data_IF_028081890697
#
_entry.id   IF_028081890697
#
_cell.length_a   1.000
_cell.length_b   1.000
_cell.length_c   1.000
_cell.angle_alpha   90.00
_cell.angle_beta   90.00
_cell.angle_gamma   90.00
#
_symmetry.space_group_name_H-M   'P 1'
#
loop_
_entity.id
_entity.type
_entity.pdbx_description
1 polymer ?
#
# COMPACT_ATOMS: atom_id res chain seq x y z
N UNK A 1 20.92 -12.06 2.85
CA UNK A 1 20.19 -13.48 3.50
C UNK A 1 19.02 -13.12 4.47
N UNK A 2 19.92 -11.84 5.23
CA UNK A 2 18.90 -11.72 6.70
C UNK A 2 17.91 -10.68 6.46
N UNK A 3 17.49 -10.31 5.59
CA UNK A 3 16.26 -9.55 5.63
C UNK A 3 14.85 -9.87 5.11
N UNK A 4 15.01 -11.15 4.34
CA UNK A 4 13.76 -11.98 4.24
C UNK A 4 13.23 -12.70 5.21
N UNK A 5 13.91 -13.01 5.89
CA UNK A 5 13.26 -13.65 7.53
C UNK A 5 12.62 -12.60 8.27
N UNK A 6 13.07 -11.91 8.18
CA UNK A 6 12.73 -10.37 9.18
C UNK A 6 11.02 -10.38 9.09
N UNK A 7 10.30 -10.16 7.41
CA UNK A 7 9.64 -10.10 6.79
C UNK A 7 8.43 -11.05 7.08
N UNK A 8 8.91 -12.22 7.37
CA UNK A 8 8.10 -13.72 6.93
C UNK A 8 7.93 -13.38 9.35
N UNK A 9 8.61 -13.51 9.72
CA UNK A 9 8.60 -13.77 11.51
C UNK A 9 7.55 -12.32 11.78
N UNK A 10 7.40 -11.06 11.51
CA UNK A 10 6.38 -10.02 11.63
C UNK A 10 5.07 -10.85 11.12
N UNK A 11 5.04 -11.30 9.84
CA UNK A 11 3.70 -11.53 9.64
C UNK A 11 2.90 -13.18 10.74
N UNK A 12 3.63 -13.66 10.99
CA UNK A 12 3.58 -14.91 12.13
C UNK A 12 2.89 -14.10 13.61
N UNK A 13 3.35 -13.18 14.00
CA UNK A 13 2.98 -12.64 15.29
C UNK A 13 1.78 -12.02 15.04
N UNK A 14 0.85 -11.90 14.09
CA UNK A 14 -0.12 -10.97 14.00
C UNK A 14 -1.33 -11.71 14.06
N UNK A 15 -1.04 -12.92 13.99
CA UNK A 15 -2.00 -14.22 13.75
C UNK A 15 -2.37 -15.01 15.01
N UNK A 16 -1.40 -14.63 16.22
CA UNK A 16 -1.90 -15.12 17.27
C UNK A 16 -2.64 -14.20 18.68
N UNK A 17 -3.34 -13.38 18.11
CA UNK A 17 -3.77 -12.41 18.90
C UNK A 17 -5.67 -12.21 18.94
N UNK A 18 -6.25 -13.37 18.61
CA UNK A 18 -7.77 -13.54 18.46
C UNK A 18 -7.87 -14.96 19.50
N UNK A 19 -7.72 -14.97 20.71
CA UNK A 19 -8.58 -15.85 21.90
C UNK A 19 -9.82 -14.69 22.23
N UNK A 20 -10.84 -15.06 21.80
CA UNK A 20 -12.18 -14.19 22.57
C UNK A 20 -12.75 -15.13 23.31
N UNK A 21 -13.33 -14.96 24.43
CA UNK A 21 -14.04 -15.98 24.98
C UNK A 21 -15.58 -16.05 24.73
N UNK A 22 -15.38 -17.22 24.33
CA UNK A 22 -17.22 -18.12 23.92
C UNK A 22 -18.22 -17.49 24.62
N UNK A 23 -19.24 -17.45 23.83
CA UNK A 23 -20.37 -16.86 25.10
C UNK A 23 -20.95 -15.68 24.21
N UNK A 24 -21.70 -15.62 23.28
CA UNK A 24 -23.18 -14.64 23.62
C UNK A 24 -23.63 -14.92 21.79
N UNK A 25 -24.71 -15.36 21.62
CA UNK A 25 -25.57 -16.19 21.11
C UNK A 25 -25.76 -14.01 20.21
N UNK A 26 -25.84 -14.04 19.14
CA UNK A 26 -26.07 -12.28 18.42
C UNK A 26 -27.57 -12.76 18.57
N UNK A 27 -28.65 -12.04 18.98
CA UNK A 27 -29.70 -11.07 18.45
C UNK A 27 -29.26 -10.99 17.27
N UNK A 28 -30.53 -10.78 16.36
CA UNK A 28 -30.59 -10.77 15.10
C UNK A 28 -31.05 -8.99 15.44
N UNK A 29 -30.24 -8.26 15.14
CA UNK A 29 -30.17 -6.97 14.55
C UNK A 29 -29.58 -6.52 13.54
N UNK A 30 -29.75 -5.07 13.34
CA UNK A 30 -29.89 -4.80 11.49
C UNK A 30 -28.67 -5.05 11.39
N UNK A 31 -28.26 -5.77 10.59
CA UNK A 31 -26.85 -5.71 10.12
C UNK A 31 -26.28 -4.54 8.99
N UNK A 32 -26.91 -3.90 8.78
CA UNK A 32 -26.85 -2.60 8.12
C UNK A 32 -25.50 -1.66 8.41
N UNK A 33 -25.33 -1.45 10.05
CA UNK A 33 -24.77 -0.37 10.34
C UNK A 33 -23.26 -0.53 10.66
N UNK A 34 -22.49 -1.51 10.22
CA UNK A 34 -21.11 -2.01 10.28
C UNK A 34 -20.19 -1.17 9.99
N UNK A 35 -19.56 0.14 10.79
CA UNK A 35 -18.49 0.58 10.39
C UNK A 35 -17.17 -0.09 10.82
N UNK A 36 -16.54 -0.77 9.36
CA UNK A 36 -15.06 -1.23 9.90
C UNK A 36 -13.56 -0.08 9.95
N UNK A 37 -12.83 -0.46 10.62
CA UNK A 37 -11.32 0.34 10.44
C UNK A 37 -10.28 -0.93 10.54
N UNK A 38 -9.98 -0.36 10.13
CA UNK A 38 -8.41 -1.72 9.22
C UNK A 38 -7.00 -1.49 9.04
N UNK A 39 -5.92 -2.21 9.55
CA UNK A 39 -4.51 -1.78 8.79
C UNK A 39 -4.58 -2.94 8.14
N UNK A 40 -3.60 -2.90 7.08
CA UNK A 40 -3.03 -3.53 5.79
C UNK A 40 -1.48 -3.48 5.08
N UNK A 41 -0.89 -4.89 5.20
CA UNK A 41 -0.29 -4.31 4.03
C UNK A 41 -0.05 -5.46 3.13
N UNK A 42 -0.02 -4.01 1.95
CA UNK A 42 0.01 -4.32 0.43
C UNK A 42 1.51 -4.91 -0.45
N UNK A 43 1.43 -5.44 -0.83
CA UNK A 43 2.27 -6.14 -1.52
C UNK A 43 1.89 -6.09 -3.30
N UNK A 44 3.04 -5.37 -3.53
CA UNK A 44 2.66 -4.84 -5.40
C UNK A 44 3.85 -5.30 -6.37
N UNK A 45 3.34 -5.58 -7.48
CA UNK A 45 4.35 -5.70 -8.64
C UNK A 45 6.03 -4.67 -8.01
N UNK A 46 5.06 -2.99 -8.03
CA UNK A 46 6.31 -2.05 -7.94
C UNK A 46 7.13 -1.89 -6.27
N UNK A 47 6.45 -2.34 -5.53
CA UNK A 47 7.12 -2.34 -4.15
C UNK A 47 5.88 -2.64 -3.12
N UNK A 48 5.52 -2.30 -1.81
CA UNK A 48 4.90 -2.43 -1.08
C UNK A 48 4.86 -1.28 0.09
N UNK A 49 3.13 -1.49 0.73
CA UNK A 49 2.72 -0.41 1.15
C UNK A 49 1.95 -0.72 2.86
N UNK A 50 2.07 0.26 3.62
CA UNK A 50 0.84 0.19 4.47
C UNK A 50 -0.33 0.89 4.84
N UNK A 51 -1.30 0.45 4.88
CA UNK A 51 -2.76 0.58 3.97
C UNK A 51 -3.30 0.76 5.60
N UNK A 52 -4.04 1.73 6.02
CA UNK A 52 -5.11 2.62 6.96
C UNK A 52 -6.65 2.23 6.28
N UNK A 53 -7.70 1.79 6.60
CA UNK A 53 -8.27 1.94 5.26
C UNK A 53 -9.80 1.89 6.66
N UNK A 54 -11.28 2.24 6.13
CA UNK A 54 -12.12 2.45 6.59
C UNK A 54 -13.42 2.46 5.95
N UNK A 55 -14.72 1.77 6.39
CA UNK A 55 -15.55 1.08 5.56
C UNK A 55 -16.45 1.64 6.21
N UNK A 56 -17.66 2.30 5.70
CA UNK A 56 -19.22 2.60 6.35
C UNK A 56 -19.99 2.12 5.60
N UNK A 57 -21.33 1.11 6.40
CA UNK A 57 -22.47 1.24 5.72
C UNK A 57 -22.84 2.17 5.32
N UNK A 58 -23.59 2.20 4.15
CA UNK A 58 -24.54 3.14 3.56
C UNK A 58 -26.17 2.76 4.30
N UNK A 59 -26.04 3.77 5.26
CA UNK A 59 -27.71 4.02 5.47
C UNK A 59 -28.99 3.82 4.43
N UNK A 60 -29.58 2.77 4.52
CA UNK A 60 -31.09 3.10 3.74
C UNK A 60 -31.74 4.22 3.72
N UNK A 61 -31.54 5.63 3.43
CA UNK A 61 -31.79 6.60 3.47
C UNK A 61 -33.48 6.47 2.29
N UNK A 62 -34.89 6.32 3.17
CA UNK A 62 -35.66 5.96 2.04
C UNK A 62 -36.12 7.01 0.72
N UNK A 63 -36.24 6.34 -0.42
CA UNK A 63 -36.35 6.74 -1.79
C UNK A 63 -34.94 6.84 -2.62
N UNK A 64 -35.24 5.66 -3.48
CA UNK A 64 -34.81 4.86 -5.02
C UNK A 64 -34.92 6.31 -5.50
N UNK A 65 -33.72 7.12 -5.93
CA UNK A 65 -33.53 8.13 -7.19
C UNK A 65 -32.66 7.10 -7.86
N UNK A 66 -33.17 6.54 -8.84
CA UNK A 66 -33.06 5.52 -10.05
C UNK A 66 -31.95 6.54 -10.98
N UNK A 67 -30.77 6.13 -10.80
CA UNK A 67 -29.48 6.42 -11.43
C UNK A 67 -29.49 4.87 -12.42
N UNK A 68 -29.78 5.57 -14.12
CA UNK A 68 -29.97 5.28 -14.84
C UNK A 68 -28.09 4.32 -15.18
N UNK A 69 -27.39 4.51 -14.78
CA UNK A 69 -25.73 4.23 -14.97
C UNK A 69 -25.50 2.71 -14.38
N UNK A 70 -26.50 2.72 -13.16
CA UNK A 70 -26.14 1.50 -12.14
C UNK A 70 -27.29 0.54 -12.50
N UNK A 71 -28.28 0.14 -13.48
CA UNK A 71 -29.43 -0.49 -13.48
C UNK A 71 -29.07 -1.39 -14.98
N UNK A 72 -27.84 -1.16 -15.64
CA UNK A 72 -26.94 -1.81 -16.52
C UNK A 72 -25.71 -3.12 -16.18
N UNK A 73 -25.66 -3.20 -14.71
CA UNK A 73 -24.52 -4.23 -14.23
C UNK A 73 -25.69 -4.79 -13.09
N UNK A 74 -26.96 -4.62 -13.19
CA UNK A 74 -27.59 -5.88 -12.35
C UNK A 74 -27.41 -7.17 -12.76
N UNK A 75 -26.34 -7.66 -12.20
CA UNK A 75 -26.77 -8.99 -12.13
C UNK A 75 -27.79 -9.54 -11.30
N UNK A 76 -28.88 -9.90 -11.80
CA UNK A 76 -29.71 -10.58 -11.04
C UNK A 76 -29.61 -11.37 -9.64
N UNK A 77 -29.65 -10.60 -8.78
CA UNK A 77 -29.37 -11.26 -7.66
C UNK A 77 -29.90 -10.28 -6.17
N UNK A 78 -30.38 -10.62 -5.27
CA UNK A 78 -30.69 -9.73 -4.36
C UNK A 78 -29.70 -7.96 -4.08
N UNK A 79 -30.39 -6.80 -3.66
CA UNK A 79 -29.90 -5.79 -3.38
C UNK A 79 -28.95 -6.02 -2.95
N UNK A 80 -27.25 -6.03 -3.66
CA UNK A 80 -25.98 -6.12 -2.97
C UNK A 80 -26.13 -5.10 -1.56
N UNK A 81 -25.22 -5.06 -0.97
CA UNK A 81 -25.11 -4.23 -0.10
C UNK A 81 -23.70 -3.05 -0.26
N UNK A 82 -24.10 -2.15 -0.62
CA UNK A 82 -22.82 -1.47 -1.00
C UNK A 82 -22.20 -0.26 0.85
N UNK A 83 -21.23 -0.77 0.98
CA UNK A 83 -20.03 0.36 1.89
C UNK A 83 -19.21 1.57 1.03
N UNK A 84 -19.32 2.50 1.87
CA UNK A 84 -18.39 3.24 1.30
C UNK A 84 -17.04 2.78 1.98
N UNK A 85 -15.74 3.16 1.18
CA UNK A 85 -14.30 2.90 1.43
C UNK A 85 -13.89 3.80 1.36
N UNK A 86 -13.05 4.32 2.34
CA UNK A 86 -11.90 5.15 2.58
C UNK A 86 -10.39 4.58 2.79
N UNK A 87 -9.27 4.70 1.89
CA UNK A 87 -8.17 4.25 2.57
C UNK A 87 -6.75 5.42 2.58
N UNK A 88 -5.79 5.33 3.75
CA UNK A 88 -4.69 6.21 3.10
C UNK A 88 -3.28 5.29 3.18
N UNK A 89 -2.55 4.89 2.36
CA UNK A 89 -1.75 3.84 2.00
C UNK A 89 -0.81 4.72 2.30
N UNK A 90 1.21 4.45 2.87
CA UNK A 90 2.17 4.73 2.48
C UNK A 90 3.14 3.62 2.59
N UNK A 91 3.98 3.69 0.92
CA UNK A 91 4.78 2.92 0.52
C UNK A 91 5.61 2.93 0.08
N UNK A 92 6.79 2.53 -0.55
CA UNK A 92 8.12 2.64 -1.58
C UNK A 92 7.97 1.76 -2.61
N UNK A 93 8.14 2.90 -3.50
CA UNK A 93 8.08 2.83 -5.51
C UNK A 93 9.27 1.91 -5.29
N UNK A 94 9.33 0.48 -5.69
CA UNK A 94 10.78 -0.06 -6.50
C UNK A 94 10.69 -0.48 -7.62
N UNK A 95 11.65 -0.25 -8.66
CA UNK A 95 11.18 -0.94 -9.71
C UNK A 95 11.78 -2.31 -9.69
N UNK A 96 11.65 -3.68 -10.50
CA UNK A 96 12.01 -4.29 -10.39
C UNK A 96 13.60 -4.74 -11.14
N UNK A 97 13.40 -3.79 -11.85
CA UNK A 97 15.20 -3.69 -12.52
C UNK A 97 16.19 -3.62 -11.98
N UNK A 98 15.74 -3.51 -10.21
CA UNK A 98 16.96 -2.75 -9.07
C UNK A 98 17.61 -3.57 -9.44
N UNK A 99 18.96 -4.39 -9.41
CA UNK A 99 19.78 -5.13 -9.33
C UNK A 99 20.83 -4.44 -8.34
N UNK A 100 21.20 -4.92 -7.11
CA UNK A 100 22.00 -4.77 -6.16
C UNK A 100 23.31 -4.83 -6.94
N UNK A 101 24.17 -4.26 -6.54
CA UNK A 101 26.05 -4.63 -7.24
C UNK A 101 26.51 -3.79 -5.64
N UNK A 102 27.75 -4.66 -5.12
CA UNK A 102 28.83 -4.34 -4.51
C UNK A 102 30.18 -4.27 -4.87
N UNK A 103 30.81 -2.88 -4.74
CA UNK A 103 32.51 -3.02 -5.42
C UNK A 103 33.25 -3.73 -4.28
N UNK A 104 33.67 -5.03 -5.08
CA UNK A 104 34.31 -5.58 -4.31
C UNK A 104 35.79 -5.42 -3.87
N UNK A 105 35.99 -3.95 -4.97
CA UNK A 105 37.51 -3.83 -4.74
C UNK A 105 37.38 -2.71 -3.56
N UNK A 106 36.71 -2.31 -2.91
CA UNK A 106 36.90 -1.09 -2.16
C UNK A 106 36.20 -1.91 -0.60
N UNK A 107 36.92 -1.49 0.41
CA UNK A 107 37.08 -1.99 1.61
C UNK A 107 35.77 -1.66 2.04
N UNK A 108 35.12 -2.65 3.05
CA UNK A 108 33.33 -2.40 3.65
C UNK A 108 32.65 -1.69 2.99
N UNK A 109 32.59 -1.58 1.71
CA UNK A 109 31.78 -1.21 0.63
C UNK A 109 30.24 -2.00 0.94
N UNK A 110 29.42 -1.39 0.49
CA UNK A 110 27.49 -1.82 0.67
C UNK A 110 27.18 -1.75 -0.52
N UNK A 111 26.01 -2.82 -1.01
CA UNK A 111 25.19 -2.75 -1.72
C UNK A 111 24.55 -1.57 -2.67
N UNK A 112 24.62 -1.14 -3.55
CA UNK A 112 24.27 -0.05 -4.32
C UNK A 112 23.29 -0.52 -5.64
N UNK A 113 22.53 -0.02 -5.92
CA UNK A 113 21.98 0.33 -7.49
C UNK A 113 22.23 1.35 -8.84
N UNK A 114 23.21 0.59 -9.40
CA UNK A 114 23.66 1.55 -10.31
C UNK A 114 22.81 1.91 -11.28
N UNK A 115 23.41 3.14 -11.65
CA UNK A 115 21.47 4.41 -12.09
C UNK A 115 20.69 4.60 -11.60
N UNK A 116 20.31 3.94 -10.28
CA UNK A 116 19.45 4.80 -9.33
C UNK A 116 19.45 6.24 -9.06
N UNK A 117 19.22 7.39 -9.25
CA UNK A 117 19.47 8.34 -9.14
C UNK A 117 18.84 8.76 -7.72
N UNK A 118 17.23 8.44 -7.68
CA UNK A 118 16.39 8.99 -6.40
C UNK A 118 15.62 7.71 -5.71
N UNK A 119 15.26 8.18 -4.54
CA UNK A 119 14.59 7.27 -3.78
C UNK A 119 13.08 7.78 -4.15
N UNK A 120 11.94 6.98 -3.49
CA UNK A 120 10.96 7.53 -4.21
C UNK A 120 10.46 6.40 -3.13
N UNK A 121 9.17 7.19 -1.96
CA UNK A 121 7.99 6.91 -1.56
C UNK A 121 6.71 7.33 -2.15
N UNK A 122 5.37 6.52 -2.12
CA UNK A 122 4.29 7.39 -2.65
C UNK A 122 3.05 6.89 -1.40
N UNK A 123 2.52 7.97 -1.05
CA UNK A 123 1.35 8.14 0.15
C UNK A 123 0.23 7.85 -0.84
N UNK A 124 -0.79 6.98 -0.91
CA UNK A 124 -2.31 7.00 -1.48
C UNK A 124 -3.38 7.49 -1.04
N UNK A 125 -3.82 8.42 -1.26
CA UNK A 125 -5.40 8.66 -0.60
C UNK A 125 -6.41 7.91 -1.56
N UNK A 126 -7.02 7.15 -1.07
CA UNK A 126 -8.31 6.18 -2.00
C UNK A 126 -9.52 6.73 -1.33
N UNK A 127 -10.88 6.78 -2.19
CA UNK A 127 -12.35 6.69 -1.89
C UNK A 127 -12.74 5.96 -3.11
N UNK A 128 -13.60 5.17 -2.58
CA UNK A 128 -14.30 4.22 -3.25
C UNK A 128 -15.49 3.36 -2.73
N UNK A 129 -16.08 2.42 -2.92
CA UNK A 129 -17.29 1.30 -3.07
C UNK A 129 -17.05 -0.01 -2.61
N UNK A 130 -17.11 -0.59 -2.23
CA UNK A 130 -16.88 -1.96 -1.76
C UNK A 130 -18.12 -2.58 -1.98
N UNK A 131 -18.63 -3.71 -2.46
CA UNK A 131 -19.79 -4.72 -3.59
C UNK A 131 -19.45 -5.85 -2.47
N UNK A 132 -20.36 -6.17 -1.32
CA UNK A 132 -20.53 -7.31 -0.97
C UNK A 132 -21.37 -8.15 -1.96
N UNK A 133 -20.49 -9.54 -2.02
CA UNK A 133 -21.55 -10.47 -3.02
C UNK A 133 -21.66 -11.22 -1.69
N UNK A 134 -21.33 -11.81 -0.77
CA UNK A 134 -21.33 -12.46 -0.02
C UNK A 134 -21.11 -12.11 1.50
N UNK A 135 -22.48 -11.93 2.55
CA UNK A 135 -22.02 -11.76 3.69
C UNK A 135 -21.83 -13.24 4.83
N UNK A 136 -20.68 -12.92 5.81
CA UNK A 136 -20.81 -14.02 6.85
C UNK A 136 -21.41 -14.16 7.79
N UNK A 137 -22.12 -15.20 7.75
CA UNK A 137 -23.36 -15.27 8.90
C UNK A 137 -23.00 -15.96 10.39
N UNK A 138 -22.29 -16.51 10.29
CA UNK A 138 -21.28 -17.48 11.49
C UNK A 138 -19.51 -17.09 11.28
N UNK A 139 -19.03 -17.44 11.93
CA UNK A 139 -17.62 -17.81 12.60
C UNK A 139 -16.57 -18.18 11.34
N UNK A 140 -17.39 -19.82 10.95
CA UNK A 140 -16.70 -20.48 9.59
C UNK A 140 -17.14 -19.98 8.45
N UNK A 141 -17.99 -18.96 8.05
CA UNK A 141 -18.25 -18.57 6.77
C UNK A 141 -17.57 -17.54 6.01
N UNK A 142 -17.24 -17.42 4.85
CA UNK A 142 -16.24 -16.59 3.86
C UNK A 142 -16.71 -15.37 3.61
N UNK A 143 -16.81 -14.06 3.72
CA UNK A 143 -17.38 -13.01 3.19
C UNK A 143 -16.98 -12.96 2.27
N UNK A 144 -17.22 -12.51 0.59
CA UNK A 144 -16.48 -11.99 -0.54
C UNK A 144 -16.86 -10.48 -0.71
N UNK A 145 -16.24 -10.10 -0.90
CA UNK A 145 -16.72 -8.79 -1.58
C UNK A 145 -15.58 -8.08 -2.76
N UNK A 146 -16.20 -7.25 -3.67
CA UNK A 146 -15.52 -6.37 -4.32
C UNK A 146 -15.35 -4.95 -4.27
N UNK A 147 -13.75 -4.26 -3.85
CA UNK A 147 -14.00 -3.17 -3.81
C UNK A 147 -13.01 -2.00 -5.50
N UNK A 148 -14.12 -1.25 -5.68
CA UNK A 148 -13.47 -0.45 -6.65
C UNK A 148 -13.29 1.23 -5.76
N UNK A 149 -12.22 1.87 -6.03
CA UNK A 149 -11.88 3.03 -5.47
C UNK A 149 -11.05 3.43 -6.63
N UNK A 150 -11.02 4.99 -6.45
CA UNK A 150 -10.11 6.38 -6.84
C UNK A 150 -9.45 6.70 -6.37
N UNK A 151 -8.26 6.69 -6.42
CA UNK A 151 -6.94 6.90 -5.36
C UNK A 151 -5.95 8.46 -6.03
N UNK A 152 -5.46 9.06 -5.33
CA UNK A 152 -4.66 10.21 -5.39
C UNK A 152 -3.43 9.49 -5.00
N UNK A 153 -2.40 9.33 -5.64
CA UNK A 153 -1.40 9.05 -5.53
C UNK A 153 -0.01 10.13 -5.37
N UNK A 154 0.75 10.77 -4.22
CA UNK A 154 1.56 11.79 -3.93
C UNK A 154 3.17 10.76 -3.79
N UNK A 155 3.46 10.99 -4.92
CA UNK A 155 4.80 10.55 -5.08
C UNK A 155 6.09 11.81 -4.54
N UNK A 156 6.91 11.18 -3.60
CA UNK A 156 7.63 12.39 -3.17
C UNK A 156 9.44 11.34 -3.55
N UNK A 157 10.13 11.89 -4.24
CA UNK A 157 11.29 11.40 -4.51
C UNK A 157 11.99 12.31 -4.06
N UNK A 158 13.42 11.70 -3.58
CA UNK A 158 14.51 12.69 -3.08
C UNK A 158 16.13 11.72 -3.31
N UNK A 159 17.02 12.70 -3.62
CA UNK A 159 18.18 11.70 -4.52
C UNK A 159 18.59 10.89 -3.43
N UNK A 160 18.82 10.19 -4.05
CA UNK A 160 20.40 9.00 -3.55
C UNK A 160 21.56 9.49 -3.40
N UNK A 161 21.89 9.10 -2.14
CA UNK A 161 23.31 9.69 -1.79
C UNK A 161 24.30 7.66 -1.69
N UNK A 162 25.66 8.23 -2.25
CA UNK A 162 26.50 6.82 -2.12
C UNK A 162 27.73 7.49 -1.08
N UNK A 163 28.05 6.48 -1.07
CA UNK A 163 29.70 6.81 -0.36
C UNK A 163 30.58 6.66 -1.29
N UNK A 164 31.38 8.14 -1.72
CA UNK A 164 32.31 8.31 -2.40
C UNK A 164 33.83 8.36 -2.41
N UNK A 165 34.73 6.80 -2.38
CA UNK A 165 36.00 7.04 -2.37
C UNK A 165 36.37 8.11 -2.82
N UNK A 166 37.53 8.76 -2.11
CA UNK A 166 38.20 9.95 -2.63
C UNK A 166 39.73 9.50 -2.20
N UNK A 167 40.43 9.35 -3.14
CA UNK A 167 41.98 9.08 -2.79
C UNK A 167 42.66 10.69 -2.53
N UNK A 168 43.71 10.44 -1.87
CA UNK A 168 44.38 11.53 -1.38
C UNK A 168 45.07 12.13 -2.96
N UNK A 169 45.59 13.38 -2.42
CA UNK A 169 45.68 14.44 -1.04
C UNK A 169 44.26 14.64 -0.92
N UNK A 170 42.84 14.55 -1.37
CA UNK A 170 41.62 15.07 -1.12
C UNK A 170 41.49 14.78 0.23
N UNK A 171 41.17 13.48 0.30
CA UNK A 171 40.05 13.19 1.84
C UNK A 171 40.44 11.73 2.41
N UNK A 172 41.25 10.92 1.77
CA UNK A 172 41.95 9.65 1.94
C UNK A 172 40.62 8.65 2.37
N UNK A 173 39.51 8.98 1.94
CA UNK A 173 38.29 8.75 2.45
C UNK A 173 36.46 8.64 1.70
N UNK A 174 36.17 8.15 2.39
CA UNK A 174 34.42 7.95 2.01
C UNK A 174 33.66 9.63 2.38
N UNK A 175 33.03 9.75 1.70
CA UNK A 175 32.48 11.04 1.20
C UNK A 175 31.01 10.86 1.00
N UNK A 176 29.72 10.98 1.51
CA UNK A 176 28.72 11.27 0.87
C UNK A 176 28.15 11.57 0.00
N UNK A 177 28.13 12.11 -1.35
CA UNK A 177 27.49 12.79 -2.15
C UNK A 177 26.14 12.17 -2.83
N UNK A 178 25.27 13.39 -3.51
CA UNK A 178 24.31 12.77 -4.45
C UNK A 178 24.88 11.98 -5.59
N UNK A 179 24.03 10.82 -5.74
CA UNK A 179 24.44 10.12 -6.72
C UNK A 179 24.54 10.62 -8.43
N UNK A 180 25.32 10.85 -8.81
CA UNK A 180 25.45 11.42 -10.67
C UNK A 180 26.04 10.28 -11.36
N UNK A 181 25.57 9.06 -11.87
CA UNK A 181 26.47 8.56 -12.91
C UNK A 181 27.47 9.36 -14.09
N UNK A 182 26.95 10.31 -14.52
CA UNK A 182 27.63 10.98 -15.91
C UNK A 182 28.87 11.32 -15.00
N UNK A 183 28.92 11.67 -13.77
CA UNK A 183 30.32 12.30 -12.61
C UNK A 183 30.84 11.57 -11.90
N UNK A 184 30.29 10.36 -11.77
CA UNK A 184 30.77 10.31 -10.47
C UNK A 184 31.35 8.15 -10.77
N UNK A 185 32.63 7.99 -10.79
CA UNK A 185 32.80 6.45 -11.41
C UNK A 185 32.45 5.77 -10.50
N UNK A 186 31.68 4.20 -11.06
CA UNK A 186 31.00 3.39 -10.36
C UNK A 186 32.14 2.67 -9.70
N UNK A 187 33.19 2.63 -9.91
CA UNK A 187 34.86 1.96 -9.73
C UNK A 187 34.83 2.41 -8.13
N UNK A 188 34.60 3.68 -7.70
CA UNK A 188 34.83 4.46 -6.24
C UNK A 188 33.76 4.73 -5.65
N UNK A 189 32.78 3.44 -5.89
CA UNK A 189 31.25 4.09 -5.16
C UNK A 189 31.27 2.63 -3.56
N UNK A 190 31.51 3.11 -2.79
CA UNK A 190 31.62 2.30 -1.77
C UNK A 190 30.10 1.66 -1.03
N UNK A 191 29.27 2.01 -1.97
CA UNK A 191 27.84 1.75 -1.25
C UNK A 191 26.71 2.84 -0.98
N UNK A 192 25.37 2.67 -1.29
CA UNK A 192 24.18 3.33 -0.31
C UNK A 192 24.90 3.99 1.48
N UNK A 193 24.39 5.67 1.11
CA UNK A 193 24.97 6.26 2.00
C UNK A 193 23.01 6.17 2.89
N UNK A 194 23.68 7.10 4.17
CA UNK A 194 22.22 7.03 5.08
C UNK A 194 21.10 6.87 3.81
N UNK A 195 19.85 6.21 4.15
CA UNK A 195 18.41 6.57 3.43
C UNK A 195 18.03 8.17 3.55
N UNK A 196 18.22 8.67 4.54
CA UNK A 196 17.36 10.22 4.78
C UNK A 196 18.51 11.08 4.60
N UNK A 197 19.38 10.79 3.60
CA UNK A 197 20.33 11.82 3.39
C UNK A 197 19.58 12.34 1.86
N UNK A 198 19.78 13.76 2.06
CA UNK A 198 19.18 14.38 0.58
C UNK A 198 17.53 14.30 1.01
N UNK A 199 16.63 13.95 2.14
CA UNK A 199 15.64 13.83 2.17
C UNK A 199 15.08 15.31 1.96
N UNK A 200 16.03 16.29 2.70
CA UNK A 200 15.39 17.90 2.59
C UNK A 200 15.46 18.91 1.02
N UNK A 201 16.21 18.04 -0.39
CA UNK A 201 15.89 18.28 -1.43
C UNK A 201 15.04 17.49 -2.14
N UNK A 202 14.21 16.49 -1.82
CA UNK A 202 13.12 16.02 -2.27
C UNK A 202 11.76 16.63 -3.26
N UNK A 203 11.47 16.32 -4.17
CA UNK A 203 9.99 16.75 -4.27
C UNK A 203 8.89 15.93 -4.61
N UNK A 204 7.27 16.81 -4.40
CA UNK A 204 6.08 15.73 -4.49
C UNK A 204 6.23 16.06 -6.25
N UNK A 205 5.22 14.74 -6.43
CA UNK A 205 4.93 14.39 -7.84
C UNK A 205 3.35 13.96 -7.52
N UNK A 206 2.50 14.56 -7.88
CA UNK A 206 0.99 14.24 -8.03
C UNK A 206 0.69 13.14 -8.93
N UNK A 207 -0.57 12.44 -8.86
CA UNK A 207 -1.18 11.63 -9.95
C UNK A 207 -2.75 11.65 -9.50
N UNK A 208 -2.94 11.04 -10.34
CA UNK A 208 -4.93 10.27 -10.32
C UNK A 208 -4.43 8.51 -10.31
N UNK A 209 -5.34 7.87 -9.88
CA UNK A 209 -5.34 6.41 -10.12
C UNK A 209 -6.79 5.59 -9.63
N UNK A 210 -6.68 4.56 -10.05
CA UNK A 210 -8.50 3.43 -9.67
C UNK A 210 -7.42 2.61 -9.15
N UNK A 211 -8.19 1.36 -8.53
CA UNK A 211 -8.00 0.04 -8.09
C UNK A 211 -9.30 -0.46 -7.81
N UNK A 212 -8.93 -2.22 -8.44
CA UNK A 212 -10.02 -2.80 -8.28
C UNK A 212 -9.72 -4.15 -7.46
N UNK A 213 -10.40 -4.54 -6.41
CA UNK A 213 -10.10 -5.80 -5.72
C UNK A 213 -10.81 -6.63 -5.38
N UNK A 214 -10.49 -7.79 -5.42
CA UNK A 214 -11.25 -8.96 -4.53
C UNK A 214 -10.97 -9.42 -3.73
N UNK A 215 -11.67 -9.85 -2.39
CA UNK A 215 -11.22 -9.69 -1.14
C UNK A 215 -12.25 -10.86 -0.49
N UNK A 216 -11.50 -12.15 0.44
CA UNK A 216 -12.06 -12.64 1.08
C UNK A 216 -11.73 -12.63 2.45
N UNK A 217 -13.00 -12.30 3.60
CA UNK A 217 -13.05 -12.48 4.76
C UNK A 217 -13.48 -13.37 5.61
N UNK A 218 -12.48 -13.26 6.69
CA UNK A 218 -12.83 -14.48 7.52
C UNK A 218 -12.65 -13.93 9.33
N UNK A 219 -12.70 -15.04 10.13
CA UNK A 219 -12.30 -14.71 11.31
C UNK A 219 -13.78 -14.45 12.39
N UNK A 220 -13.58 -13.29 13.84
CA UNK A 220 -14.55 -13.24 14.79
C UNK A 220 -15.83 -12.00 14.23
N UNK A 221 -16.75 -13.18 14.16
CA UNK A 221 -17.93 -12.51 13.89
C UNK A 221 -17.96 -10.98 14.63
N UNK A 222 -18.68 -10.00 13.95
CA UNK A 222 -18.41 -8.68 14.36
C UNK A 222 -17.78 -7.98 14.63
N UNK A 223 -16.75 -8.45 15.88
CA UNK A 223 -15.22 -7.73 16.69
C UNK A 223 -14.54 -7.64 15.55
N UNK A 224 -13.72 -8.66 15.07
CA UNK A 224 -12.30 -8.36 14.51
C UNK A 224 -12.41 -9.75 12.79
N UNK A 225 -12.04 -9.28 11.82
CA UNK A 225 -12.10 -9.55 10.53
C UNK A 225 -10.69 -9.64 10.10
N UNK A 226 -10.55 -10.34 9.27
CA UNK A 226 -8.77 -10.96 8.82
C UNK A 226 -9.58 -10.91 7.17
N UNK A 227 -8.83 -10.03 6.55
CA UNK A 227 -9.17 -9.63 5.03
C UNK A 227 -8.04 -10.47 3.80
N UNK A 228 -8.05 -10.94 2.88
CA UNK A 228 -7.13 -11.06 1.73
C UNK A 228 -7.88 -10.57 0.95
N UNK A 229 -7.28 -9.70 -0.12
CA UNK A 229 -7.22 -8.99 -1.25
C UNK A 229 -6.37 -9.17 -2.14
N UNK A 230 -7.02 -9.42 -3.31
CA UNK A 230 -6.21 -9.72 -4.69
C UNK A 230 -6.68 -8.46 -5.57
N UNK A 231 -6.06 -8.17 -6.28
CA UNK A 231 -6.22 -6.62 -6.97
C UNK A 231 -5.39 -6.12 -7.56
N UNK A 232 -6.02 -5.25 -8.75
CA UNK A 232 -4.97 -4.50 -9.81
C UNK A 232 -5.62 -3.14 -9.64
N UNK A 233 -4.05 -2.30 -9.74
CA UNK A 233 -4.27 -0.90 -9.48
C UNK A 233 -3.45 -0.54 -10.91
N UNK A 234 -3.94 1.16 -11.19
CA UNK A 234 -2.94 1.59 -11.87
C UNK A 234 -3.07 3.24 -11.39
N UNK A 235 -1.56 4.27 -11.66
CA UNK A 235 -1.51 4.97 -11.29
C UNK A 235 -0.66 5.56 -12.32
N UNK A 236 -1.09 6.90 -12.28
CA UNK A 236 -0.90 7.67 -13.85
C UNK A 236 -0.07 9.42 -13.18
N UNK A 237 0.96 9.34 -12.66
CA UNK A 237 1.71 10.81 -12.50
C UNK A 237 1.67 11.80 -13.37
N UNK A 238 1.31 12.88 -12.75
CA UNK A 238 1.86 14.00 -13.73
C UNK A 238 2.92 14.01 -15.00
N UNK A 239 4.34 13.86 -14.33
CA UNK A 239 5.40 13.76 -14.78
C UNK A 239 6.08 12.07 -14.53
N UNK A 240 7.05 12.00 -15.61
CA UNK A 240 7.81 10.66 -15.29
C UNK A 240 8.50 10.46 -13.39
N UNK A 241 8.49 9.54 -13.10
CA UNK A 241 8.81 9.61 -12.02
C UNK A 241 10.68 9.21 -12.26
N UNK A 242 11.71 10.10 -11.91
CA UNK A 242 13.18 10.11 -12.13
C UNK A 242 13.87 8.84 -10.98
N UNK A 243 13.28 8.04 -11.37
CA UNK A 243 13.96 6.86 -10.86
C UNK A 243 15.26 6.69 -10.94
N UNK A 244 15.74 6.81 -12.48
CA UNK A 244 16.57 6.37 -13.06
C UNK A 244 17.45 7.36 -13.77
N UNK A 245 19.13 7.36 -13.93
CA UNK A 245 19.56 8.21 -14.56
C UNK A 245 19.26 8.41 -16.22
N UNK A 246 18.76 7.23 -16.85
CA UNK A 246 18.60 7.36 -18.31
C UNK A 246 16.84 7.83 -18.09
N UNK A 247 16.49 8.59 -18.92
CA UNK A 247 15.25 9.54 -18.72
C UNK A 247 14.08 7.72 -19.58
N UNK A 248 14.73 7.36 -20.53
CA UNK A 248 14.12 6.26 -21.27
C UNK A 248 13.66 5.07 -20.35
N UNK A 249 13.98 5.22 -18.87
CA UNK A 249 13.45 3.95 -17.88
C UNK A 249 12.48 4.62 -17.16
N UNK A 250 12.53 5.90 -16.82
CA UNK A 250 11.39 6.64 -16.37
C UNK A 250 9.73 6.97 -16.83
N UNK A 251 9.32 6.34 -15.86
CA UNK A 251 7.86 6.26 -16.37
C UNK A 251 6.73 7.26 -15.48
N UNK A 252 5.46 7.52 -15.75
CA UNK A 252 4.74 8.10 -15.32
C UNK A 252 3.33 7.11 -15.08
N UNK A 253 2.87 5.89 -15.72
CA UNK A 253 2.56 5.41 -15.27
C UNK A 253 3.16 4.08 -14.86
N UNK A 254 1.82 3.62 -13.59
CA UNK A 254 2.54 2.67 -12.88
C UNK A 254 1.16 1.38 -12.23
N UNK A 255 0.87 0.67 -13.46
CA UNK A 255 0.04 -0.36 -13.74
C UNK A 255 0.80 -1.79 -12.67
N UNK A 256 0.17 -1.60 -11.39
CA UNK A 256 -0.09 -3.36 -10.53
C UNK A 256 -0.72 -4.17 -10.05
N UNK A 257 -0.38 -5.41 -10.29
CA UNK A 257 -0.98 -6.44 -9.45
C UNK A 257 -0.61 -6.28 -8.12
N UNK A 258 -1.38 -6.21 -6.57
CA UNK A 258 -1.56 -6.20 -5.48
C UNK A 258 -1.78 -7.44 -4.66
N UNK A 259 -1.39 -7.66 -3.65
CA UNK A 259 -2.01 -8.67 -2.68
C UNK A 259 -2.07 -7.93 -1.01
N UNK A 260 -2.83 -7.73 -0.60
CA UNK A 260 -3.67 -7.13 0.65
C UNK A 260 -3.55 -8.31 1.91
N UNK A 261 -2.89 -8.02 2.93
CA UNK A 261 -3.62 -8.77 4.12
C UNK A 261 -3.66 -7.78 4.57
N UNK A 262 -4.53 -7.49 5.70
CA UNK A 262 -5.28 -6.59 6.87
C UNK A 262 -6.07 -7.11 7.51
N UNK A 263 -6.28 -6.73 8.79
CA UNK A 263 -7.33 -7.07 10.01
C UNK A 263 -7.91 -5.51 9.75
N UNK A 264 -8.65 -6.15 10.49
CA UNK A 264 -10.26 -5.07 10.82
C UNK A 264 -11.11 -5.16 12.03
N UNK A 265 -11.20 -3.77 12.56
CA UNK A 265 -12.25 -4.02 13.44
C UNK A 265 -13.24 -3.53 13.95
N UNK A 266 -14.44 -3.66 13.91
CA UNK A 266 -15.45 -2.91 13.87
C UNK A 266 -15.66 -1.66 15.26
N UNK A 267 -16.03 -0.34 14.80
CA UNK A 267 -15.64 0.85 15.17
C UNK A 267 -17.50 0.97 15.95
N UNK A 268 -17.44 0.71 16.79
CA UNK A 268 -19.27 1.11 17.61
C UNK A 268 -19.08 2.58 17.45
N UNK A 269 -20.30 2.88 16.19
CA UNK A 269 -20.44 4.49 16.11
C UNK A 269 -21.93 4.77 17.47
N UNK A 270 -21.44 5.26 18.32
CA UNK A 270 -22.16 6.01 19.43
C UNK A 270 -23.27 5.99 18.94
N UNK A 271 -24.72 5.68 18.88
CA UNK A 271 -25.60 5.79 18.72
C UNK A 271 -26.16 6.91 19.67
N UNK A 272 -26.06 8.42 19.30
CA UNK A 272 -26.85 9.40 19.97
C UNK A 272 -28.19 8.86 20.14
N UNK A 273 -28.76 8.57 21.41
CA UNK A 273 -30.04 8.59 21.54
C UNK A 273 -29.80 10.27 22.15
N UNK A 274 -30.87 10.69 21.45
CA UNK A 274 -31.47 12.01 21.89
C UNK A 274 -32.96 11.51 22.80
N UNK A 275 -32.75 11.92 24.29
CA UNK A 275 -33.83 11.68 24.89
C UNK A 275 -35.60 12.48 24.53
#
# INVERSE_FOLDING_TARGET
MGLRLLAASFLVGLVGLSTSPAGAQPLAGDPSLQNMIGMGVNVRHFGYDISLWREHAIAKIGQQKKSLLLNTLSLSGRPGKFRNFQSISLGIIKDPREIKVMNERLPGSKPFVIEKINHSVCAHIAVGKVYVISERQSRSDLGLQITLAGQIPLNYSWPLYVWLYQPAPLTDGYVPVAYDPKVHNVALVGGNARYSAGFADGYITPGIGASMSFSAEWGSYRNASNRLSVGLSADKFVKNLPIWHRSEMNRNFFPALFVTFAAGFESKSKSTQRP
#
